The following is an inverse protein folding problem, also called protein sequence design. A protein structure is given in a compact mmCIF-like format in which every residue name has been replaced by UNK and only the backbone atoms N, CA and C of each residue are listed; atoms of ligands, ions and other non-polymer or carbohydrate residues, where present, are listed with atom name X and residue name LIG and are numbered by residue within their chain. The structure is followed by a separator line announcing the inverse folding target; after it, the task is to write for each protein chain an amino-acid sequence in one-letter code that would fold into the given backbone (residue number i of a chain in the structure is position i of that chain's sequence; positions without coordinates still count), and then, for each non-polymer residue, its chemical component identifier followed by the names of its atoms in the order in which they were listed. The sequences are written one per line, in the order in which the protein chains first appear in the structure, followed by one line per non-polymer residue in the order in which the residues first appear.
data_IF_111407011154
#
_entry.id   IF_111407011154
#
_cell.length_a   1.000
_cell.length_b   1.000
_cell.length_c   1.000
_cell.angle_alpha   90.00
_cell.angle_beta   90.00
_cell.angle_gamma   90.00
#
_symmetry.space_group_name_H-M   'P 1'
#
loop_
_entity.id
_entity.type
_entity.pdbx_description
1 polymer ?
#
# COMPACT_ATOMS: atom_id res chain seq x y z
N UNK A 1 -0.19 7.23 -13.36
CA UNK A 1 -0.04 6.15 -12.96
C UNK A 1 -1.61 5.42 -12.46
N UNK A 2 -1.70 4.47 -11.54
CA UNK A 2 -3.11 4.49 -11.08
C UNK A 2 -2.71 4.85 -9.32
N UNK A 3 -1.50 4.44 -8.95
CA UNK A 3 -1.61 4.82 -7.70
C UNK A 3 -1.24 6.30 -7.64
N UNK A 4 -0.77 6.66 -8.66
CA UNK A 4 -0.49 8.71 -8.17
C UNK A 4 -1.65 8.92 -8.26
N UNK A 5 -2.82 8.50 -9.77
CA UNK A 5 -4.02 9.28 -9.52
C UNK A 5 -4.75 9.09 -8.24
N UNK A 6 -5.19 7.90 -7.96
CA UNK A 6 -6.45 7.26 -6.87
C UNK A 6 -5.74 7.12 -5.75
N UNK A 7 -4.84 7.49 -5.43
CA UNK A 7 -4.16 7.03 -3.78
C UNK A 7 -3.71 8.39 -3.38
N UNK A 8 -2.43 8.85 -4.41
CA UNK A 8 -1.87 9.91 -4.16
C UNK A 8 -2.62 11.49 -4.10
N UNK A 9 -2.37 11.42 -5.41
CA UNK A 9 -3.87 12.78 -5.43
C UNK A 9 -5.18 12.85 -5.16
N UNK A 10 -5.90 11.86 -5.10
CA UNK A 10 -7.10 11.76 -4.63
C UNK A 10 -6.68 11.89 -2.29
N UNK A 11 -5.59 12.16 -2.40
CA UNK A 11 -5.26 12.57 -0.86
C UNK A 11 -5.70 11.26 -0.04
N UNK A 12 -5.28 9.67 -0.44
CA UNK A 12 -5.24 9.09 0.40
C UNK A 12 -4.12 9.22 1.49
N UNK A 13 -4.61 9.21 3.44
CA UNK A 13 -3.60 9.72 4.24
C UNK A 13 -2.42 8.82 4.33
N UNK A 14 -1.60 8.37 3.69
CA UNK A 14 -0.39 7.50 3.63
C UNK A 14 0.43 7.31 5.31
N UNK A 15 0.95 8.64 5.88
CA UNK A 15 1.22 9.18 6.45
C UNK A 15 0.71 8.90 7.72
N UNK A 16 -0.59 8.82 8.05
CA UNK A 16 -1.54 8.89 8.89
C UNK A 16 -2.16 7.26 9.18
N UNK A 17 -1.92 6.55 8.15
CA UNK A 17 -2.31 5.30 8.18
C UNK A 17 -1.65 3.78 8.01
N UNK A 18 -0.27 4.50 7.94
CA UNK A 18 1.07 3.36 7.68
C UNK A 18 2.48 3.60 8.59
N UNK A 19 1.20 4.68 9.48
CA UNK A 19 2.64 5.39 10.70
C UNK A 19 3.61 4.12 11.24
N UNK A 20 2.77 3.29 11.67
CA UNK A 20 3.90 2.02 12.07
C UNK A 20 3.97 1.22 11.08
N UNK A 21 4.88 0.10 11.34
CA UNK A 21 4.58 -1.23 10.77
C UNK A 21 3.77 -2.23 10.45
N UNK A 22 3.29 -2.46 9.45
CA UNK A 22 1.86 -3.11 9.28
C UNK A 22 1.84 -4.07 10.07
N UNK A 23 3.09 -5.22 10.78
CA UNK A 23 2.49 -5.77 11.65
C UNK A 23 3.12 -5.41 13.21
N UNK A 24 2.72 -4.14 13.45
CA UNK A 24 2.72 -3.49 15.15
C UNK A 24 0.86 -3.70 15.21
N UNK A 25 1.15 -3.84 16.74
CA UNK A 25 -0.04 -4.37 17.19
C UNK A 25 -0.84 -3.32 17.50
N UNK A 26 -1.91 -3.47 18.15
CA UNK A 26 -3.48 -2.17 18.65
C UNK A 26 -2.46 -1.32 19.76
N UNK A 27 -1.25 -2.21 20.40
CA UNK A 27 -1.16 -1.15 21.59
C UNK A 27 0.04 -0.26 21.27
N UNK A 28 0.22 -0.62 20.12
CA UNK A 28 0.93 0.86 19.50
C UNK A 28 0.23 1.82 18.01
N UNK A 29 -0.46 1.04 17.48
CA UNK A 29 -1.54 1.34 16.28
C UNK A 29 -2.39 2.18 17.13
N UNK A 30 -2.69 3.89 16.32
CA UNK A 30 -3.83 4.21 17.00
C UNK A 30 -5.32 4.46 16.10
N UNK A 31 -5.92 4.98 16.32
CA UNK A 31 -7.80 4.54 15.89
C UNK A 31 -7.58 5.36 14.52
N UNK A 32 -6.45 5.87 13.71
CA UNK A 32 -6.27 5.99 12.86
C UNK A 32 -5.30 5.55 11.59
N UNK A 33 -4.95 4.69 11.95
CA UNK A 33 -4.44 3.31 11.15
C UNK A 33 -5.00 2.16 10.81
N UNK A 34 -4.84 1.69 9.68
CA UNK A 34 -5.91 1.17 9.10
C UNK A 34 -5.08 0.65 7.48
N UNK A 35 -4.73 -0.52 7.71
CA UNK A 35 -4.04 -1.40 6.49
C UNK A 35 -4.88 -1.29 4.71
N UNK A 36 -5.75 0.14 4.58
CA UNK A 36 -6.67 0.05 3.59
C UNK A 36 -5.90 -0.27 2.08
N UNK A 37 -4.81 0.73 1.92
CA UNK A 37 -3.76 0.08 0.89
C UNK A 37 -3.18 -1.29 0.74
N UNK A 38 -2.81 -1.90 1.92
CA UNK A 38 -2.77 -3.20 1.99
C UNK A 38 -3.74 -4.29 1.33
N UNK A 39 -4.91 -3.95 2.01
CA UNK A 39 -6.03 -4.54 1.55
C UNK A 39 -6.16 -4.43 -0.37
N UNK A 40 -6.03 -3.45 -1.05
CA UNK A 40 -6.43 -2.73 -2.02
C UNK A 40 -4.96 -3.88 -2.91
N UNK A 41 -4.05 -3.92 -2.40
CA UNK A 41 -2.58 -4.83 -2.95
C UNK A 41 -3.03 -6.22 -2.85
N UNK A 42 -3.89 -6.51 -1.55
CA UNK A 42 -3.84 -8.35 -1.87
C UNK A 42 -4.78 -8.10 -2.66
N UNK A 43 -5.87 -7.39 -3.15
CA UNK A 43 -7.21 -7.81 -4.07
C UNK A 43 -6.12 -8.15 -5.07
N UNK A 44 -5.24 -6.73 -5.91
CA UNK A 44 -4.60 -7.02 -7.16
C UNK A 44 -4.01 -8.21 -7.39
N UNK A 45 -3.30 -8.47 -5.67
CA UNK A 45 -2.66 -10.13 -6.05
C UNK A 45 -3.81 -11.23 -6.17
N UNK A 46 -4.81 -10.99 -6.00
CA UNK A 46 -6.08 -11.99 -5.63
C UNK A 46 -6.33 -11.90 -7.73
N UNK A 47 -6.00 -11.13 -8.04
CA UNK A 47 -6.44 -10.84 -9.51
C UNK A 47 -5.56 -11.34 -10.17
N UNK A 48 -4.59 -10.64 -9.90
CA UNK A 48 -3.18 -11.42 -10.80
C UNK A 48 -3.08 -12.96 -10.78
N UNK A 49 -3.19 -13.70 -9.52
CA UNK A 49 -3.24 -14.98 -9.60
C UNK A 49 -4.35 -15.87 -10.33
N UNK A 50 -5.40 -15.43 -11.07
CA UNK A 50 -6.04 -15.78 -11.55
C UNK A 50 -5.95 -15.39 -13.32
N UNK A 51 -5.00 -14.52 -13.19
CA UNK A 51 -4.84 -13.93 -14.34
C UNK A 51 -3.46 -13.31 -14.97
N UNK A 52 -1.84 -14.49 -14.64
CA UNK A 52 -0.96 -14.02 -14.64
C UNK A 52 -0.67 -13.61 -15.58
N UNK A 53 -1.07 -13.75 -17.02
CA UNK A 53 -0.61 -13.19 -18.16
C UNK A 53 -1.21 -11.62 -18.70
N UNK A 54 -1.80 -11.28 -17.70
CA UNK A 54 -3.02 -10.27 -18.01
C UNK A 54 -2.30 -8.85 -16.94
N UNK A 55 -1.18 -9.18 -16.56
CA UNK A 55 -0.45 -7.73 -15.79
C UNK A 55 0.86 -7.51 -16.56
N UNK A 56 1.99 -6.64 -16.28
CA UNK A 56 3.03 -6.53 -17.12
C UNK A 56 4.09 -6.82 -15.26
N UNK A 57 3.44 -6.27 -14.72
CA UNK A 57 4.50 -6.31 -13.60
C UNK A 57 4.23 -7.50 -12.56
N UNK A 58 5.15 -8.02 -11.70
CA UNK A 58 5.43 -9.43 -11.19
C UNK A 58 4.94 -8.99 -9.35
N UNK A 59 4.88 -10.04 -8.83
CA UNK A 59 4.28 -10.17 -7.28
C UNK A 59 5.69 -9.53 -6.63
N UNK A 60 6.94 -9.13 -7.08
CA UNK A 60 7.80 -8.74 -6.24
C UNK A 60 7.50 -7.20 -6.41
N UNK A 61 6.76 -6.31 -7.48
CA UNK A 61 6.26 -5.49 -7.76
C UNK A 61 5.26 -4.69 -6.53
N UNK A 62 4.29 -5.68 -6.57
CA UNK A 62 3.29 -5.37 -5.32
C UNK A 62 4.06 -5.45 -3.96
N UNK A 63 5.33 -6.13 -3.72
CA UNK A 63 5.82 -6.02 -2.07
C UNK A 63 6.59 -4.70 -1.97
N UNK A 64 7.52 -4.39 -3.18
CA UNK A 64 8.17 -3.38 -3.20
C UNK A 64 6.97 -2.00 -3.03
N UNK A 65 5.34 -1.94 -3.62
CA UNK A 65 4.71 -0.59 -3.09
C UNK A 65 3.90 -1.02 -1.75
N UNK A 66 3.93 -2.36 -0.88
CA UNK A 66 4.14 -2.47 0.37
C UNK A 66 4.86 -1.55 1.27
N UNK A 67 5.93 -2.57 0.98
CA UNK A 67 7.03 -1.68 1.74
C UNK A 67 7.90 -0.15 1.65
N UNK A 68 7.58 0.73 0.74
CA UNK A 68 7.48 2.22 0.28
C UNK A 68 6.51 2.44 1.24
N UNK A 69 5.34 1.81 0.87
CA UNK A 69 4.27 2.70 1.74
C UNK A 69 4.39 2.87 3.13
N UNK A 70 5.49 1.69 3.54
CA UNK A 70 5.68 1.80 5.49
C UNK A 70 6.89 2.20 5.83
N UNK A 71 7.78 2.59 4.49
CA UNK A 71 9.28 2.72 5.23
C UNK A 71 9.33 4.39 4.93
N UNK A 72 8.27 4.87 4.33
CA UNK A 72 8.41 5.92 3.71
C UNK A 72 9.77 6.40 3.40
N UNK A 73 10.65 5.61 2.95
CA UNK A 73 12.51 6.54 2.04
C UNK A 73 12.13 7.16 0.97
N UNK A 74 10.78 7.21 0.45
CA UNK A 74 11.14 8.31 -1.32
C UNK A 74 10.28 9.15 -0.96
N UNK A 75 9.34 9.56 0.18
CA UNK A 75 8.69 10.25 0.00
C UNK A 75 6.99 10.57 -0.91
N UNK A 76 7.10 9.84 -2.21
CA UNK A 76 5.99 9.61 -2.84
C UNK A 76 4.67 9.44 -1.86
N UNK A 77 4.81 8.75 -0.84
CA UNK A 77 3.52 8.42 0.13
C UNK A 77 3.96 9.47 1.21
N UNK A 78 4.31 10.53 1.54
CA UNK A 78 4.48 11.19 2.46
C UNK A 78 3.28 13.20 2.30
N UNK A 79 2.64 12.96 1.31
CA UNK A 79 1.64 14.01 0.65
C UNK A 79 1.38 14.58 2.42
#
# INVERSE_FOLDING_TARGET
SLIEREWIAAGHPFSMRCMHSAYASGLLTGPAESPVFLCFLDCVWQVYQQFPCSFEFTEEFLIFLFEHAYASEFGSFLG
#
